data_IF_006851910479
#
_entry.id   IF_006851910479
#
_cell.length_a   1.000
_cell.length_b   1.000
_cell.length_c   1.000
_cell.angle_alpha   90.00
_cell.angle_beta   90.00
_cell.angle_gamma   90.00
#
_symmetry.space_group_name_H-M   'P 1'
#
loop_
_entity.id
_entity.type
_entity.pdbx_description
1 polymer ?
#
# COMPACT_ATOMS: atom_id res chain seq x y z
N UNK A 1 8.50 -19.67 19.56
CA UNK A 1 9.14 -19.85 18.11
C UNK A 1 8.69 -18.54 17.32
N UNK A 2 9.25 -18.24 16.52
CA UNK A 2 8.88 -17.14 15.98
C UNK A 2 7.70 -16.86 14.86
N UNK A 3 6.92 -15.43 15.21
CA UNK A 3 5.88 -15.38 14.39
C UNK A 3 6.27 -15.53 12.78
N UNK A 4 5.12 -15.75 12.11
CA UNK A 4 5.52 -16.74 10.80
C UNK A 4 4.83 -15.10 10.10
N UNK A 5 5.57 -14.54 9.11
CA UNK A 5 4.39 -13.49 7.85
C UNK A 5 4.70 -14.26 6.15
N UNK A 6 3.70 -14.50 5.95
CA UNK A 6 3.38 -14.36 4.47
C UNK A 6 3.21 -13.21 4.05
N UNK A 7 4.20 -13.02 2.48
CA UNK A 7 4.13 -11.74 2.45
C UNK A 7 3.78 -12.03 0.53
N UNK A 8 2.07 -11.57 0.00
CA UNK A 8 1.77 -11.71 -1.30
C UNK A 8 2.48 -10.94 -2.03
N UNK A 9 2.51 -11.32 -3.14
CA UNK A 9 2.98 -10.28 -4.26
C UNK A 9 4.59 -9.91 -4.13
N UNK A 10 5.49 -10.99 -3.34
CA UNK A 10 6.68 -11.40 -3.38
C UNK A 10 7.74 -11.08 -3.94
N UNK A 11 7.50 -10.89 -5.74
CA UNK A 11 8.58 -10.41 -6.26
C UNK A 11 8.50 -9.13 -6.60
N UNK A 12 7.20 -8.37 -5.98
CA UNK A 12 7.24 -7.03 -6.01
C UNK A 12 8.56 -6.02 -5.58
N UNK A 13 8.32 -4.68 -6.38
CA UNK A 13 9.52 -3.87 -5.53
C UNK A 13 9.23 -3.10 -4.41
N UNK A 14 8.17 -3.64 -4.05
CA UNK A 14 8.33 -3.00 -2.45
C UNK A 14 8.82 -4.36 -1.33
N UNK A 15 8.22 -5.40 -1.83
CA UNK A 15 8.69 -6.81 -1.24
C UNK A 15 10.37 -7.03 -1.23
N UNK A 16 10.52 -6.66 -2.82
CA UNK A 16 12.33 -6.87 -2.37
C UNK A 16 13.03 -5.69 -1.78
N UNK A 17 12.29 -4.33 -1.13
CA UNK A 17 12.86 -3.28 -0.06
C UNK A 17 12.54 -4.53 1.67
N UNK A 18 11.56 -5.18 1.45
CA UNK A 18 11.00 -5.85 2.59
C UNK A 18 11.94 -6.94 3.34
N UNK A 19 12.66 -7.75 1.70
CA UNK A 19 13.81 -8.58 2.17
C UNK A 19 14.82 -8.13 2.68
N UNK A 20 15.21 -6.84 2.47
CA UNK A 20 16.28 -6.75 3.23
C UNK A 20 16.61 -5.86 4.53
N UNK A 21 15.18 -6.00 5.18
CA UNK A 21 15.57 -5.69 6.54
C UNK A 21 15.33 -6.86 7.40
N UNK A 22 16.00 -6.72 8.53
CA UNK A 22 16.63 -7.89 9.72
C UNK A 22 15.40 -7.32 10.91
N UNK A 23 14.16 -8.65 11.02
CA UNK A 23 13.57 -8.29 11.74
C UNK A 23 13.36 -9.64 12.63
N UNK A 24 12.40 -9.91 13.32
CA UNK A 24 12.42 -11.22 14.47
C UNK A 24 11.47 -12.07 13.97
N UNK A 25 10.46 -11.52 12.81
CA UNK A 25 9.56 -12.32 12.47
C UNK A 25 10.36 -13.37 11.64
N UNK A 26 9.69 -14.63 10.56
CA UNK A 26 9.94 -15.39 9.95
C UNK A 26 9.25 -15.25 8.94
N UNK A 27 9.75 -14.59 8.04
CA UNK A 27 8.84 -13.88 6.69
C UNK A 27 9.55 -14.72 5.54
N UNK A 28 8.09 -15.33 4.64
CA UNK A 28 8.16 -15.57 3.47
C UNK A 28 7.09 -15.27 2.07
N UNK A 29 8.16 -15.44 1.30
CA UNK A 29 7.40 -14.71 0.45
C UNK A 29 6.87 -15.44 -1.19
N UNK A 30 6.02 -16.53 -1.29
CA UNK A 30 5.66 -17.48 -2.31
C UNK A 30 5.36 -16.41 -3.43
N UNK A 31 5.82 -16.87 -4.46
CA UNK A 31 5.13 -16.85 -5.51
C UNK A 31 4.22 -16.83 -6.10
N UNK A 32 3.38 -16.08 -7.49
CA UNK A 32 2.02 -16.37 -7.62
C UNK A 32 1.52 -18.03 -8.12
N UNK A 33 2.35 -18.80 -8.15
CA UNK A 33 1.99 -20.53 -8.42
C UNK A 33 1.74 -20.97 -7.32
N UNK A 34 2.22 -20.58 -5.95
CA UNK A 34 1.77 -20.96 -4.81
C UNK A 34 0.79 -20.22 -4.12
N UNK A 35 0.84 -19.04 -3.96
CA UNK A 35 0.10 -18.26 -3.51
C UNK A 35 -0.94 -17.22 -4.63
N UNK A 36 -1.59 -18.07 -5.48
CA UNK A 36 -2.85 -16.86 -6.47
C UNK A 36 -3.58 -16.30 -5.04
N UNK A 37 -3.80 -14.50 -5.86
CA UNK A 37 -4.88 -14.65 -4.78
C UNK A 37 -6.28 -14.56 -5.10
N UNK A 38 -6.52 -14.49 -6.60
CA UNK A 38 -7.66 -14.62 -7.50
C UNK A 38 -8.28 -16.27 -7.04
N UNK A 39 -7.60 -17.30 -5.88
CA UNK A 39 -7.92 -18.81 -5.87
C UNK A 39 -8.24 -19.25 -4.07
N UNK A 40 -9.02 -18.42 -3.25
CA UNK A 40 -9.59 -18.57 -2.36
C UNK A 40 -8.85 -20.40 -1.90
N UNK A 41 -8.91 -20.79 -2.52
CA UNK A 41 -8.89 -22.34 -1.93
C UNK A 41 -7.54 -22.57 -1.67
N UNK A 42 -6.71 -21.98 -2.61
CA UNK A 42 -5.29 -21.69 -2.62
C UNK A 42 -5.07 -20.74 -1.80
N UNK A 43 -5.08 -20.42 -1.34
CA UNK A 43 -4.90 -18.97 -0.50
C UNK A 43 -5.28 -19.72 1.06
N UNK A 44 -5.98 -20.09 1.13
CA UNK A 44 -6.57 -21.02 2.44
C UNK A 44 -5.90 -22.16 2.86
N UNK A 45 -5.78 -22.88 1.88
CA UNK A 45 -4.79 -23.92 1.85
C UNK A 45 -3.04 -23.61 2.51
N UNK A 46 -2.26 -22.73 1.55
CA UNK A 46 -0.78 -22.22 1.69
C UNK A 46 -1.08 -21.31 3.33
N UNK A 47 -1.67 -20.79 3.63
CA UNK A 47 -2.08 -20.16 4.91
C UNK A 47 -1.89 -20.84 6.20
N UNK A 48 -2.62 -22.06 6.09
CA UNK A 48 -3.02 -22.96 7.47
C UNK A 48 -1.55 -23.91 7.49
N UNK A 49 -0.53 -24.52 6.06
CA UNK A 49 -0.03 -25.32 5.67
C UNK A 49 1.71 -24.49 6.28
N UNK A 50 1.33 -23.58 6.10
CA UNK A 50 2.57 -22.76 6.54
C UNK A 50 2.36 -22.13 7.85
N UNK A 51 1.20 -21.93 8.65
CA UNK A 51 1.11 -21.70 9.86
C UNK A 51 1.17 -20.23 10.16
N UNK A 52 0.49 -19.29 9.15
CA UNK A 52 0.68 -18.00 8.84
C UNK A 52 0.07 -17.60 10.03
N UNK A 53 1.33 -16.15 11.11
CA UNK A 53 0.42 -15.29 12.14
C UNK A 53 -0.14 -14.40 11.48
N UNK A 54 0.76 -13.77 10.44
CA UNK A 54 0.37 -12.22 9.88
C UNK A 54 0.48 -12.87 8.26
N UNK A 55 -0.71 -11.97 7.16
CA UNK A 55 -0.24 -11.79 5.98
C UNK A 55 0.03 -10.24 6.35
N UNK A 56 1.02 -9.91 4.87
CA UNK A 56 1.54 -8.58 4.61
C UNK A 56 0.66 -8.72 3.00
N UNK A 57 -0.27 -7.87 2.88
CA UNK A 57 -0.96 -7.95 1.40
C UNK A 57 -0.26 -7.13 0.21
N UNK A 58 0.67 -7.42 -0.54
CA UNK A 58 1.48 -6.44 -1.63
C UNK A 58 0.96 -6.79 -3.00
N UNK A 59 0.43 -8.13 -2.93
CA UNK A 59 -0.41 -8.14 -5.12
C UNK A 59 -1.26 -7.40 -4.95
N UNK A 60 -1.46 -7.44 -6.26
CA UNK A 60 -2.32 -6.80 -6.82
C UNK A 60 -1.84 -5.89 -7.84
N UNK A 61 -2.33 -5.10 -9.10
CA UNK A 61 -2.81 -4.44 -9.89
C UNK A 61 -2.13 -2.77 -9.56
N UNK A 62 -0.83 -2.53 -10.05
CA UNK A 62 -0.72 -0.64 -9.69
C UNK A 62 0.02 0.32 -10.20
N UNK A 63 1.30 -0.11 -11.35
CA UNK A 63 1.35 0.72 -12.22
C UNK A 63 1.68 0.03 -13.61
N UNK A 64 1.17 0.76 -15.02
CA UNK A 64 0.92 1.98 -14.88
C UNK A 64 -0.48 2.07 -14.40
N UNK A 65 -0.70 3.09 -13.63
CA UNK A 65 -2.12 3.86 -13.48
C UNK A 65 -2.95 3.26 -14.36
N UNK A 66 -2.74 3.87 -16.37
CA UNK A 66 -3.42 3.80 -17.14
C UNK A 66 -4.08 2.50 -17.41
N UNK A 67 -3.27 1.58 -16.56
CA UNK A 67 -3.69 -0.09 -17.07
C UNK A 67 -5.05 -0.73 -16.33
N UNK A 68 -5.52 0.36 -15.06
CA UNK A 68 -6.60 0.16 -14.72
C UNK A 68 -7.69 0.56 -15.67
N UNK A 69 -7.89 1.47 -16.64
CA UNK A 69 -8.60 2.07 -17.30
C UNK A 69 -8.98 0.65 -18.41
N UNK A 70 -7.86 0.32 -18.88
CA UNK A 70 -7.24 -0.46 -19.96
C UNK A 70 -8.04 -2.16 -19.95
N UNK A 71 -7.54 -2.49 -18.99
CA UNK A 71 -7.75 -3.95 -18.16
C UNK A 71 -8.69 -3.15 -16.91
N UNK A 72 -9.87 -3.48 -16.95
CA UNK A 72 -10.83 -2.86 -15.98
C UNK A 72 -11.28 -4.36 -14.99
N UNK A 73 -11.30 -5.22 -15.91
CA UNK A 73 -11.59 -6.93 -15.43
C UNK A 73 -10.18 -7.33 -14.12
N UNK A 74 -9.18 -7.22 -14.84
CA UNK A 74 -7.93 -7.42 -14.53
C UNK A 74 -8.07 -6.31 -12.84
N UNK A 75 -7.87 -5.27 -13.43
CA UNK A 75 -8.27 -4.84 -12.33
C UNK A 75 -9.07 -4.88 -10.62
N UNK A 76 -10.42 -5.23 -11.21
CA UNK A 76 -11.27 -5.89 -10.11
C UNK A 76 -10.76 -6.95 -9.86
N UNK A 77 -10.44 -7.74 -10.57
CA UNK A 77 -9.57 -9.62 -9.71
C UNK A 77 -8.85 -9.52 -9.30
N UNK A 78 -7.73 -8.59 -9.41
CA UNK A 78 -6.67 -8.17 -8.32
C UNK A 78 -6.79 -7.45 -7.21
N UNK A 79 -7.46 -6.62 -7.55
CA UNK A 79 -7.70 -5.25 -6.31
C UNK A 79 -8.57 -5.76 -5.50
N UNK A 80 -9.64 -6.50 -5.98
CA UNK A 80 -11.01 -6.14 -5.37
C UNK A 80 -11.60 -7.80 -4.73
N UNK A 81 -11.50 -8.92 -5.69
CA UNK A 81 -11.76 -10.11 -5.98
C UNK A 81 -10.54 -10.63 -4.33
N UNK A 82 -9.41 -10.37 -5.41
CA UNK A 82 -8.31 -11.08 -4.64
C UNK A 82 -8.10 -10.83 -3.61
N UNK A 83 -8.30 -9.73 -2.86
CA UNK A 83 -8.33 -8.88 -1.58
C UNK A 83 -9.34 -9.09 -1.23
N UNK A 84 -10.42 -9.55 -1.64
CA UNK A 84 -11.59 -10.32 -0.75
C UNK A 84 -11.70 -11.30 -0.34
N UNK A 85 -10.73 -12.04 -1.33
CA UNK A 85 -10.59 -13.84 -0.84
C UNK A 85 -9.80 -14.07 -0.12
N UNK A 86 -8.61 -13.15 0.04
CA UNK A 86 -7.70 -13.25 1.32
C UNK A 86 -8.52 -12.79 2.55
N UNK A 87 -9.16 -11.38 2.64
CA UNK A 87 -9.37 -11.05 4.12
C UNK A 87 -10.50 -12.34 4.56
N UNK A 88 -11.59 -13.01 3.76
CA UNK A 88 -12.16 -14.37 4.07
C UNK A 88 -10.99 -15.43 4.60
N UNK A 89 -10.16 -15.83 3.79
CA UNK A 89 -8.98 -16.51 4.17
C UNK A 89 -8.26 -16.32 5.68
N UNK A 90 -8.14 -14.90 5.91
CA UNK A 90 -7.39 -14.54 7.13
C UNK A 90 -8.22 -14.87 8.72
N UNK A 91 -10.06 -14.53 7.86
CA UNK A 91 -10.51 -14.30 9.06
C UNK A 91 -10.93 -15.78 9.41
N UNK A 92 -11.58 -16.52 8.59
CA UNK A 92 -11.32 -18.10 8.69
C UNK A 92 -10.46 -18.70 9.84
N UNK A 93 -8.95 -18.05 9.33
CA UNK A 93 -8.00 -18.83 10.10
C UNK A 93 -7.23 -18.06 10.92
N UNK A 94 -7.99 -16.91 11.50
CA UNK A 94 -7.73 -16.14 12.82
C UNK A 94 -6.24 -15.26 12.26
N UNK A 95 -5.82 -15.32 11.02
CA UNK A 95 -4.62 -14.27 10.55
C UNK A 95 -4.95 -12.80 10.32
N UNK A 96 -3.34 -12.27 11.16
CA UNK A 96 -3.78 -10.56 11.17
C UNK A 96 -3.21 -10.02 9.47
N UNK A 97 -4.42 -9.49 8.88
CA UNK A 97 -4.11 -8.91 7.59
C UNK A 97 -3.17 -7.44 8.05
N UNK A 98 -3.00 -7.14 6.88
CA UNK A 98 -1.91 -5.84 6.70
C UNK A 98 -1.99 -5.24 4.85
N UNK A 99 -2.97 -4.70 5.16
CA UNK A 99 -3.16 -4.25 3.79
C UNK A 99 -2.50 -2.66 3.51
N UNK A 100 -1.99 -2.80 2.20
CA UNK A 100 -1.45 -1.31 1.99
C UNK A 100 -2.83 -1.00 0.83
N UNK A 101 -3.33 -0.06 1.10
CA UNK A 101 -4.14 0.80 0.13
C UNK A 101 -3.47 2.31 -0.38
N UNK A 102 -3.98 3.41 -0.86
CA UNK A 102 -3.56 4.43 -0.91
C UNK A 102 -3.77 5.83 -0.95
N UNK A 103 -2.73 7.00 -0.75
CA UNK A 103 -3.57 8.20 -0.28
C UNK A 103 -4.27 8.67 -1.16
N UNK A 104 -4.66 7.73 -2.83
CA UNK A 104 -5.22 8.21 -3.75
C UNK A 104 -6.69 8.16 -4.00
N UNK A 105 -7.12 7.49 -2.89
CA UNK A 105 -8.31 7.00 -2.02
C UNK A 105 -9.21 8.68 -1.53
N UNK A 106 -8.04 9.64 -1.19
CA UNK A 106 -9.09 10.91 -1.07
C UNK A 106 -9.20 11.86 -2.27
N UNK A 107 -10.05 12.47 -1.85
CA UNK A 107 -10.38 13.93 -3.26
C UNK A 107 -9.32 14.31 -3.56
N UNK A 108 -8.41 14.70 -2.71
CA UNK A 108 -7.06 15.82 -3.14
C UNK A 108 -7.91 17.22 -3.37
N UNK A 109 -8.58 17.93 -2.80
CA UNK A 109 -9.18 19.32 -2.82
C UNK A 109 -8.94 19.90 -2.00
N UNK A 110 -9.23 19.46 -0.09
CA UNK A 110 -8.49 20.19 0.77
C UNK A 110 -7.19 20.56 1.37
N UNK A 111 -6.57 18.95 0.82
CA UNK A 111 -5.80 18.42 1.67
C UNK A 111 -5.54 18.26 2.96
N UNK A 112 -4.70 17.41 3.82
CA UNK A 112 -4.21 17.36 5.45
C UNK A 112 -5.65 16.43 5.45
N UNK A 113 -5.73 15.64 5.26
CA UNK A 113 -6.35 14.59 5.08
C UNK A 113 -6.24 13.34 6.02
N UNK A 114 -7.30 13.60 6.85
CA UNK A 114 -6.66 12.19 8.19
C UNK A 114 -7.99 10.95 8.02
N UNK A 115 -7.19 10.16 8.59
CA UNK A 115 -7.88 8.72 8.36
C UNK A 115 -8.94 8.64 8.46
N UNK A 116 -9.95 9.60 9.30
CA UNK A 116 -11.71 9.30 9.60
C UNK A 116 -12.26 10.43 8.58
N UNK A 117 -11.48 11.36 7.55
CA UNK A 117 -12.09 11.95 6.23
C UNK A 117 -12.36 11.09 5.38
N UNK A 118 -13.66 11.38 4.85
CA UNK A 118 -14.66 10.67 3.47
C UNK A 118 -13.64 10.62 2.56
N UNK A 119 -13.44 9.46 1.57
CA UNK A 119 -12.60 9.11 0.86
C UNK A 119 -13.70 9.11 -0.52
N UNK A 120 -13.30 9.59 -1.38
CA UNK A 120 -13.83 10.15 -3.04
C UNK A 120 -12.57 9.65 -4.01
N UNK A 121 -12.72 8.33 -4.54
CA UNK A 121 -10.96 8.24 -5.06
C UNK A 121 -11.22 9.18 -6.69
N UNK A 122 -10.29 9.42 -7.38
CA UNK A 122 -10.49 10.07 -8.66
C UNK A 122 -9.76 9.86 -9.42
N UNK A 123 -9.51 8.02 -9.72
CA UNK A 123 -8.88 7.41 -10.74
C UNK A 123 -9.12 5.69 -10.31
N UNK A 124 -9.33 4.85 -11.29
CA UNK A 124 -9.80 3.61 -10.95
C UNK A 124 -8.59 2.91 -10.74
N UNK A 125 -7.58 3.13 -10.53
CA UNK A 125 -6.39 2.68 -9.63
C UNK A 125 -7.05 2.52 -8.05
N UNK A 126 -7.41 3.79 -7.36
CA UNK A 126 -7.80 4.12 -6.37
C UNK A 126 -9.29 3.43 -6.21
N UNK A 127 -9.81 3.55 -6.99
CA UNK A 127 -11.26 2.78 -6.78
C UNK A 127 -11.06 1.22 -6.44
N UNK A 128 -9.87 0.60 -7.47
CA UNK A 128 -9.76 -0.59 -7.05
C UNK A 128 -9.25 -0.90 -5.73
N UNK A 129 -8.48 0.25 -5.24
CA UNK A 129 -7.52 0.11 -3.97
C UNK A 129 -8.94 0.02 -2.41
N UNK A 130 -9.57 1.25 -3.22
CA UNK A 130 -10.93 1.43 -2.01
C UNK A 130 -11.91 0.20 -1.85
N UNK A 131 -12.08 -0.29 -2.91
CA UNK A 131 -12.65 -1.75 -3.02
C UNK A 131 -12.38 -2.95 -2.07
N UNK A 132 -10.71 -2.72 -2.46
CA UNK A 132 -10.47 -3.98 -1.65
C UNK A 132 -10.17 -3.65 -0.39
N UNK A 133 -9.88 -1.90 0.21
CA UNK A 133 -9.36 -1.57 1.53
C UNK A 133 -11.43 -1.91 1.72
N UNK A 134 -12.23 -1.69 1.57
CA UNK A 134 -14.06 -2.00 2.42
C UNK A 134 -13.81 -3.70 2.76
N UNK A 135 -13.13 -4.30 1.86
CA UNK A 135 -13.49 -6.00 2.18
C UNK A 135 -12.45 -6.09 3.74
N UNK A 136 -11.35 -5.20 3.47
CA UNK A 136 -10.11 -5.29 4.63
C UNK A 136 -10.84 -4.82 6.09
N UNK A 137 -11.64 -3.11 6.06
CA UNK A 137 -12.04 -2.85 6.97
C UNK A 137 -13.36 -3.52 7.52
N UNK A 138 -14.18 -4.69 7.56
CA UNK A 138 -14.84 -5.67 7.80
C UNK A 138 -14.26 -6.42 8.43
N UNK A 139 -12.93 -6.61 8.54
CA UNK A 139 -12.20 -7.49 9.48
C UNK A 139 -11.47 -6.86 10.45
N UNK A 140 -11.82 -7.38 12.15
CA UNK A 140 -11.27 -6.53 13.05
C UNK A 140 -9.57 -6.45 13.58
N UNK A 141 -9.24 -7.65 12.67
CA UNK A 141 -7.92 -8.07 13.29
C UNK A 141 -6.82 -7.50 11.98
N UNK A 142 -7.25 -6.39 11.24
CA UNK A 142 -6.48 -5.66 10.32
C UNK A 142 -5.86 -4.75 10.71
N UNK A 143 -4.67 -3.98 9.80
CA UNK A 143 -3.99 -2.87 9.39
C UNK A 143 -3.99 -2.59 8.46
N UNK A 144 -4.81 -1.30 7.98
CA UNK A 144 -5.25 -0.45 7.05
C UNK A 144 -3.96 0.55 6.53
N UNK A 145 -2.65 0.69 5.35
CA UNK A 145 -1.83 1.32 5.18
C UNK A 145 -2.13 2.38 4.01
N UNK A 146 -2.67 3.41 4.24
CA UNK A 146 -3.19 4.51 3.16
C UNK A 146 -1.80 5.18 2.89
N UNK A 147 -1.05 4.63 1.82
CA UNK A 147 0.52 4.50 1.66
C UNK A 147 0.65 5.73 0.36
N UNK A 148 1.93 6.54 0.81
CA UNK A 148 2.38 7.63 -0.65
C UNK A 148 3.44 7.01 -1.02
N UNK A 149 3.89 6.01 -1.39
CA UNK A 149 5.06 5.75 -1.79
C UNK A 149 5.95 5.41 -3.17
N UNK A 150 7.04 5.79 -3.01
CA UNK A 150 7.52 5.44 -4.69
C UNK A 150 8.95 4.78 -3.90
N UNK A 151 9.87 4.52 -5.12
CA UNK A 151 11.11 3.80 -5.22
C UNK A 151 12.37 5.10 -5.39
N UNK A 152 13.44 4.66 -5.01
CA UNK A 152 14.86 5.61 -4.85
C UNK A 152 15.23 5.22 -5.78
N UNK A 153 16.16 5.88 -6.74
CA UNK A 153 15.61 6.88 -6.75
C UNK A 153 14.37 7.66 -7.46
N UNK A 154 13.51 8.67 -7.49
CA UNK A 154 12.62 8.98 -8.17
C UNK A 154 12.39 8.50 -9.46
N UNK A 155 11.62 7.46 -10.29
CA UNK A 155 12.03 6.63 -11.29
C UNK A 155 11.39 7.85 -13.10
N UNK A 156 10.53 8.66 -12.22
CA UNK A 156 9.91 9.37 -13.53
C UNK A 156 10.93 10.61 -13.81
N UNK A 157 11.35 10.65 -15.29
CA UNK A 157 12.12 11.71 -15.78
C UNK A 157 11.13 13.35 -15.31
N UNK A 158 9.75 13.40 -15.05
CA UNK A 158 9.61 14.83 -14.88
C UNK A 158 8.52 14.82 -13.64
N UNK A 159 8.68 15.37 -12.72
CA UNK A 159 7.88 15.67 -11.79
C UNK A 159 7.47 17.28 -11.45
N UNK A 160 6.19 17.03 -10.87
CA UNK A 160 4.95 17.85 -10.58
C UNK A 160 5.40 19.01 -9.61
N UNK A 161 5.28 20.47 -9.51
CA UNK A 161 5.91 21.16 -8.82
C UNK A 161 4.26 22.28 -8.09
N UNK A 162 3.82 21.69 -8.88
CA UNK A 162 1.88 22.44 -8.59
C UNK A 162 0.87 20.93 -7.87
N UNK A 163 1.97 20.10 -7.23
CA UNK A 163 1.04 18.91 -6.67
C UNK A 163 1.81 18.89 -5.17
N UNK A 164 1.31 18.84 -4.37
CA UNK A 164 1.86 18.53 -3.08
C UNK A 164 1.22 16.88 -2.62
N UNK A 165 2.44 16.27 -2.00
CA UNK A 165 2.37 14.90 -1.90
C UNK A 165 3.18 14.49 -0.56
N UNK A 166 2.66 13.32 0.18
CA UNK A 166 3.86 13.15 1.61
C UNK A 166 4.53 11.59 1.17
N UNK A 167 5.41 12.10 -0.50
CA UNK A 167 6.24 10.74 -0.94
C UNK A 167 7.20 10.34 0.32
N UNK A 168 7.19 9.10 0.41
CA UNK A 168 8.02 8.32 1.04
C UNK A 168 8.71 7.53 0.54
N UNK A 169 10.56 6.93 0.50
CA UNK A 169 10.91 5.68 -0.33
C UNK A 169 10.17 4.37 0.41
N UNK A 170 10.45 3.63 -0.74
CA UNK A 170 9.98 2.04 0.01
C UNK A 170 10.75 1.56 0.73
N UNK A 171 12.46 1.77 0.97
CA UNK A 171 13.27 1.69 1.97
C UNK A 171 12.86 2.03 3.28
N UNK A 172 12.13 3.41 3.20
CA UNK A 172 11.84 4.12 4.47
C UNK A 172 10.34 3.52 5.23
N UNK A 173 9.73 2.84 4.47
CA UNK A 173 8.45 2.42 5.11
C UNK A 173 8.56 1.11 5.51
N UNK A 174 9.72 0.50 5.07
CA UNK A 174 10.09 -1.24 4.52
C UNK A 174 10.76 -1.53 6.69
N UNK A 175 11.65 0.03 7.10
CA UNK A 175 11.89 0.70 8.21
C UNK A 175 10.69 0.96 9.35
N UNK A 176 9.94 1.06 8.78
CA UNK A 176 8.69 1.44 9.60
C UNK A 176 8.26 -0.01 10.33
N UNK A 177 7.62 -0.68 8.91
CA UNK A 177 6.49 -1.50 8.85
C UNK A 177 6.36 -2.82 9.99
N UNK A 178 7.59 -3.34 10.23
CA UNK A 178 7.87 -4.40 11.26
C UNK A 178 7.33 -3.72 12.82
N UNK A 179 7.40 -2.18 12.72
CA UNK A 179 7.44 -1.77 14.08
C UNK A 179 5.94 -1.30 13.87
N UNK A 180 5.13 -1.30 13.30
CA UNK A 180 3.51 -1.00 13.48
C UNK A 180 2.92 -2.12 13.09
N UNK A 181 3.34 -2.94 12.46
CA UNK A 181 2.54 -4.40 12.18
C UNK A 181 1.60 -4.83 13.07
N UNK A 182 1.79 -4.61 14.35
CA UNK A 182 0.74 -5.19 15.64
C UNK A 182 -0.33 -3.89 15.79
N UNK A 183 -0.34 -2.73 15.19
CA UNK A 183 -1.75 -2.16 15.16
C UNK A 183 -2.55 -2.33 14.44
N UNK A 184 -3.67 -1.74 14.70
CA UNK A 184 -5.26 -1.87 14.02
C UNK A 184 -6.05 -0.71 13.55
N UNK A 185 -7.05 -1.10 12.52
CA UNK A 185 -7.17 -0.07 11.64
C UNK A 185 -6.44 0.77 10.87
N UNK A 186 -7.35 1.65 10.70
CA UNK A 186 -6.23 2.78 9.30
C UNK A 186 -5.60 3.61 9.97
N UNK A 187 -4.21 3.98 8.84
CA UNK A 187 -2.84 4.78 9.75
C UNK A 187 -2.70 5.13 8.04
N UNK A 188 -2.42 6.49 8.02
CA UNK A 188 -1.90 7.20 7.16
C UNK A 188 -0.44 6.86 7.19
N UNK A 189 0.33 6.76 5.88
CA UNK A 189 1.35 6.27 5.68
C UNK A 189 2.24 6.90 4.73
N UNK A 190 3.21 8.48 4.75
CA UNK A 190 3.86 8.98 4.47
C UNK A 190 5.27 9.70 4.92
N UNK A 191 5.82 10.45 3.91
CA UNK A 191 7.03 11.39 4.63
C UNK A 191 6.32 12.92 4.67
N UNK A 192 7.28 13.95 4.85
CA UNK A 192 7.17 15.56 4.65
C UNK A 192 6.23 16.25 3.78
N UNK A 193 5.16 16.62 3.80
CA UNK A 193 4.54 17.12 2.43
C UNK A 193 5.00 18.23 2.06
N UNK A 194 5.41 17.84 0.83
CA UNK A 194 6.36 18.81 -0.18
C UNK A 194 5.74 18.51 -1.44
N UNK A 195 6.20 19.29 -2.75
CA UNK A 195 5.95 19.40 -4.00
C UNK A 195 6.35 18.13 -5.02
N UNK A 196 5.89 17.12 -5.28
CA UNK A 196 6.51 15.94 -6.33
C UNK A 196 7.90 16.23 -6.44
N UNK A 197 8.17 17.48 -7.59
CA UNK A 197 9.61 17.84 -7.84
C UNK A 197 10.43 18.24 -6.91
N UNK A 198 10.17 18.73 -5.56
CA UNK A 198 11.29 18.75 -4.61
C UNK A 198 11.30 17.53 -3.94
N UNK A 199 10.09 16.90 -3.80
CA UNK A 199 10.71 15.64 -3.28
C UNK A 199 12.00 14.80 -4.47
N UNK A 200 11.35 14.76 -5.60
CA UNK A 200 12.19 13.60 -6.49
C UNK A 200 13.73 14.51 -6.41
N UNK A 201 13.62 15.68 -6.91
CA UNK A 201 14.82 16.55 -6.84
C UNK A 201 16.23 15.87 -5.99
N UNK A 202 15.36 15.46 -4.77
CA UNK A 202 16.69 15.58 -3.84
C UNK A 202 17.64 14.01 -4.16
N UNK A 203 17.00 13.07 -4.83
CA UNK A 203 17.83 11.87 -5.37
C UNK A 203 18.10 11.86 -6.67
N UNK A 204 16.83 12.63 -7.40
CA UNK A 204 17.54 12.81 -8.86
C UNK A 204 17.48 13.63 -9.56
N UNK A 205 18.51 14.30 -9.37
CA UNK A 205 18.79 16.07 -9.64
C UNK A 205 18.78 16.38 -11.04
N UNK A 206 18.48 15.47 -12.23
CA UNK A 206 17.89 15.47 -13.88
C UNK A 206 16.61 15.46 -13.76
N UNK A 207 15.61 15.05 -12.71
CA UNK A 207 14.51 15.41 -13.05
C UNK A 207 13.73 16.60 -13.74
N UNK A 208 13.37 16.57 -14.56
CA UNK A 208 12.89 17.91 -15.47
C UNK A 208 11.56 18.24 -14.26
N UNK A 209 11.06 20.24 -14.06
CA UNK A 209 9.68 20.76 -13.35
C UNK A 209 8.72 20.05 -14.81
N UNK A 210 7.20 19.88 -14.24
CA UNK A 210 6.31 19.83 -14.76
C UNK A 210 4.71 20.16 -14.33
N UNK A 211 4.24 20.45 -14.69
CA UNK A 211 2.70 21.22 -14.10
C UNK A 211 2.10 20.12 -14.24
N UNK A 212 0.68 19.29 -13.23
CA UNK A 212 -0.48 18.83 -14.15
C UNK A 212 -1.79 19.95 -14.12
N UNK A 213 -2.53 19.47 -15.44
CA UNK A 213 -3.11 20.49 -15.91
C UNK A 213 -4.80 20.37 -15.51
N UNK A 214 -4.88 19.08 -14.45
CA UNK A 214 -6.14 18.67 -14.02
C UNK A 214 -6.12 16.98 -14.03
N UNK A 215 -4.96 16.14 -14.38
CA UNK A 215 -4.61 14.85 -13.62
C UNK A 215 -4.71 14.31 -12.97
N UNK A 216 -4.22 15.19 -12.04
CA UNK A 216 -4.14 14.91 -10.66
C UNK A 216 -4.65 15.88 -9.85
N UNK A 217 -5.36 16.04 -8.88
CA UNK A 217 -6.04 16.69 -7.98
C UNK A 217 -4.63 17.11 -6.42
N UNK A 218 -4.82 19.05 -6.52
CA UNK A 218 -3.89 19.39 -5.78
C UNK A 218 -2.94 19.04 -4.78
N UNK A 219 -4.15 18.56 -4.01
CA UNK A 219 -4.08 18.70 -2.53
C UNK A 219 -4.15 17.30 -1.81
N UNK A 220 -3.71 15.97 -2.52
CA UNK A 220 -3.76 14.78 -1.88
C UNK A 220 -3.32 14.19 -0.38
N UNK A 221 -2.39 15.30 -0.17
CA UNK A 221 -1.42 15.07 1.18
C UNK A 221 -2.13 14.88 2.44
N UNK A 222 -2.00 13.94 2.78
CA UNK A 222 -2.53 13.57 4.47
C UNK A 222 -2.06 14.16 5.71
N UNK A 223 -2.78 14.05 7.02
CA UNK A 223 -2.21 14.08 7.98
C UNK A 223 -1.74 12.97 8.19
N UNK A 224 -0.60 13.20 8.78
CA UNK A 224 0.18 12.17 9.44
C UNK A 224 0.41 12.08 11.28
N UNK A 225 -0.57 13.01 11.88
CA UNK A 225 -0.03 13.27 13.33
C UNK A 225 -0.50 11.76 14.22
N UNK A 226 -1.32 10.50 13.17
CA UNK A 226 -1.41 9.66 13.85
C UNK A 226 0.19 8.81 14.20
N UNK A 227 0.81 8.58 12.67
CA UNK A 227 2.28 8.06 12.12
C UNK A 227 2.87 8.20 13.49
N UNK A 228 3.12 10.24 13.68
CA UNK A 228 4.22 10.56 14.40
C UNK A 228 3.96 10.18 15.72
N UNK A 229 3.20 10.20 16.18
CA UNK A 229 2.64 9.41 17.54
C UNK A 229 3.07 8.10 18.15
N UNK A 230 2.83 7.26 17.06
CA UNK A 230 3.77 6.08 17.08
C UNK A 230 5.15 6.37 16.75
N UNK A 231 5.99 6.81 16.14
CA UNK A 231 6.67 6.74 15.85
C UNK A 231 7.73 7.18 16.93
N UNK A 232 7.18 7.95 17.96
CA UNK A 232 7.68 8.30 19.07
C UNK A 232 8.17 7.43 20.37
N UNK A 233 7.90 6.46 19.98
CA UNK A 233 7.97 4.79 20.80
C UNK A 233 8.95 4.47 19.95
#
# INVERSE_FOLDING_TARGET
>A
MRKKIVVTGGSGRFANELKKIKTKYNVIYPSKEYLDITNFNKIKNYLKKNKADYVIHLAGMSRPMKSHEKDLAQSINLNIIGTSNLVRACSDLNIKIIYFSTSYVYPGKKGNYKETDPVLPWNNYAWSKLGGECAVQMYKNSLILRACMTEKPFVHKKAFDNIKLNFIYHEDIAKILFKIINKKGILNIGGKTRTVYDFAKKYNPNVKKTQSKREFPPKPFMNLSKLYKIKKI
#
